data_IF_513545741083
#
_entry.id   IF_513545741083
#
_cell.length_a   1.000
_cell.length_b   1.000
_cell.length_c   1.000
_cell.angle_alpha   90.00
_cell.angle_beta   90.00
_cell.angle_gamma   90.00
#
_symmetry.space_group_name_H-M   'P 1'
#
loop_
_entity.id
_entity.type
_entity.pdbx_description
1 polymer ?
#
# COMPACT_ATOMS: atom_id res chain seq x y z
N UNK A 1 2.71 -3.71 29.44
CA UNK A 1 3.73 -4.56 28.83
C UNK A 1 2.74 -5.14 27.91
N UNK A 2 3.36 -5.78 26.13
CA UNK A 2 2.63 -6.20 25.49
C UNK A 2 3.40 -7.73 26.15
N UNK A 3 1.97 -8.97 26.83
CA UNK A 3 2.52 -10.17 27.10
C UNK A 3 4.12 -11.17 26.13
N UNK A 4 3.58 -10.72 24.79
CA UNK A 4 4.22 -11.63 23.63
C UNK A 4 6.08 -10.67 23.51
N UNK A 5 6.09 -9.54 24.10
CA UNK A 5 7.41 -9.28 23.63
C UNK A 5 8.73 -9.84 23.31
N UNK A 6 9.08 -10.66 24.31
CA UNK A 6 10.17 -11.47 24.39
C UNK A 6 9.69 -12.82 22.81
N UNK A 7 8.77 -13.42 22.56
CA UNK A 7 8.11 -14.26 21.41
C UNK A 7 8.58 -13.67 19.97
N UNK A 8 8.25 -12.30 19.96
CA UNK A 8 8.34 -11.36 18.75
C UNK A 8 9.74 -10.88 18.60
N UNK A 9 10.57 -10.69 19.99
CA UNK A 9 12.30 -10.66 19.61
C UNK A 9 12.91 -11.88 19.30
N UNK A 10 12.38 -12.87 19.54
CA UNK A 10 12.87 -14.25 19.21
C UNK A 10 13.00 -14.46 17.78
N UNK A 11 11.45 -14.57 17.66
CA UNK A 11 11.28 -14.41 16.07
C UNK A 11 12.12 -13.47 15.35
N UNK A 12 12.51 -12.64 15.30
CA UNK A 12 13.36 -11.73 14.50
C UNK A 12 14.60 -11.97 14.96
N UNK A 13 15.05 -12.46 15.69
CA UNK A 13 16.49 -12.66 15.67
C UNK A 13 16.70 -14.11 14.80
N UNK A 14 16.01 -15.05 15.17
CA UNK A 14 15.60 -16.09 14.40
C UNK A 14 16.02 -15.62 12.39
N UNK A 15 14.78 -15.02 12.42
CA UNK A 15 14.34 -14.67 10.94
C UNK A 15 15.78 -13.94 10.23
N UNK A 16 16.47 -12.96 11.29
CA UNK A 16 17.39 -12.48 10.88
C UNK A 16 18.78 -12.86 10.79
N UNK A 17 19.15 -13.98 11.55
CA UNK A 17 20.16 -14.96 11.16
C UNK A 17 19.64 -16.00 9.89
N UNK A 18 18.51 -16.13 9.84
CA UNK A 18 17.90 -16.99 8.46
C UNK A 18 18.51 -16.22 7.33
N UNK A 19 18.00 -14.88 7.25
CA UNK A 19 18.73 -14.12 6.08
C UNK A 19 19.63 -14.29 5.47
N UNK A 20 20.69 -14.10 6.58
CA UNK A 20 22.32 -13.81 6.53
C UNK A 20 22.66 -15.47 5.94
N UNK A 21 22.08 -16.50 5.95
CA UNK A 21 22.51 -17.59 5.46
C UNK A 21 22.25 -18.06 3.96
N UNK A 22 20.80 -17.19 3.41
CA UNK A 22 20.02 -17.63 2.25
C UNK A 22 21.22 -17.04 1.04
N UNK A 23 21.90 -17.48 0.67
CA UNK A 23 22.32 -16.76 -0.73
C UNK A 23 21.06 -15.45 -1.47
N UNK A 24 21.74 -14.71 -1.28
CA UNK A 24 20.63 -13.35 -1.89
C UNK A 24 20.80 -12.89 -3.37
N UNK A 25 19.93 -13.26 -4.24
CA UNK A 25 19.91 -12.98 -5.77
C UNK A 25 19.98 -11.61 -5.72
N UNK A 26 20.72 -11.06 -6.91
CA UNK A 26 20.45 -9.49 -7.67
C UNK A 26 20.64 -8.19 -6.45
N UNK A 27 22.35 -8.41 -5.62
CA UNK A 27 23.10 -7.48 -5.32
C UNK A 27 21.83 -6.65 -4.01
N UNK A 28 20.89 -7.72 -3.22
CA UNK A 28 20.51 -7.98 -1.90
C UNK A 28 21.72 -7.02 -1.08
N UNK A 29 21.15 -6.21 -0.07
CA UNK A 29 21.84 -5.20 1.08
C UNK A 29 22.62 -6.56 2.11
N UNK A 30 23.97 -6.35 1.75
CA UNK A 30 25.18 -7.23 2.33
C UNK A 30 24.57 -7.69 4.06
N UNK A 31 25.20 -8.96 3.98
CA UNK A 31 24.57 -9.09 5.59
C UNK A 31 24.54 -8.30 6.35
N UNK A 32 25.35 -7.82 7.06
CA UNK A 32 25.39 -6.45 7.89
C UNK A 32 24.44 -4.96 8.10
N UNK A 33 23.31 -5.16 6.58
CA UNK A 33 22.18 -4.40 6.78
C UNK A 33 21.04 -5.33 7.23
N UNK A 34 20.94 -6.27 6.83
CA UNK A 34 19.92 -7.06 7.59
C UNK A 34 20.02 -6.94 9.13
N UNK A 35 21.41 -7.40 9.61
CA UNK A 35 21.37 -7.74 11.24
C UNK A 35 21.21 -6.06 11.64
N UNK A 36 21.85 -5.06 11.51
CA UNK A 36 21.67 -3.54 11.60
C UNK A 36 20.30 -3.33 11.85
N UNK A 37 19.19 -3.78 11.01
CA UNK A 37 18.02 -3.15 10.52
C UNK A 37 17.17 -4.34 11.82
N UNK A 38 17.40 -5.27 11.76
CA UNK A 38 16.77 -6.53 13.41
C UNK A 38 17.52 -5.93 14.27
N UNK A 39 18.72 -5.31 14.90
CA UNK A 39 19.19 -4.77 15.90
C UNK A 39 18.21 -3.27 16.16
N UNK A 40 17.95 -2.30 15.23
CA UNK A 40 17.33 -1.15 15.25
C UNK A 40 16.05 -2.03 15.85
N UNK A 41 15.13 -2.65 15.22
CA UNK A 41 13.84 -3.21 15.24
C UNK A 41 13.59 -3.70 16.27
N UNK A 42 14.85 -4.44 17.06
CA UNK A 42 15.03 -4.86 18.34
C UNK A 42 14.52 -3.60 19.53
N UNK A 43 15.66 -2.77 19.14
CA UNK A 43 16.26 -1.39 20.32
C UNK A 43 14.60 -0.46 20.05
N UNK A 44 13.70 -0.60 19.05
CA UNK A 44 12.40 0.33 19.17
C UNK A 44 10.92 -0.60 19.34
N UNK A 45 11.46 -1.60 19.26
CA UNK A 45 9.85 -2.34 19.36
C UNK A 45 9.16 -2.40 20.28
N UNK A 46 9.43 -1.71 21.82
CA UNK A 46 8.90 -1.70 22.82
C UNK A 46 7.67 -0.23 22.81
N UNK A 47 8.67 0.60 21.85
CA UNK A 47 8.39 2.04 21.60
C UNK A 47 7.48 2.26 20.27
N UNK A 48 7.76 1.33 19.58
CA UNK A 48 6.50 0.97 17.95
C UNK A 48 5.57 0.40 18.53
N UNK A 49 5.55 -0.48 19.62
CA UNK A 49 4.25 -1.09 19.93
C UNK A 49 3.35 -0.17 20.83
N UNK A 50 4.56 0.52 21.49
CA UNK A 50 3.26 1.58 22.36
C UNK A 50 2.68 2.44 21.45
N UNK A 51 3.14 3.05 20.32
CA UNK A 51 2.97 4.40 19.45
C UNK A 51 1.70 3.86 18.38
N UNK A 52 2.27 1.82 18.11
CA UNK A 52 1.01 1.86 17.83
C UNK A 52 -0.25 1.56 18.69
N UNK A 53 -0.44 0.90 19.75
CA UNK A 53 -1.16 0.78 20.39
C UNK A 53 -1.64 2.42 20.92
N UNK A 54 -1.07 3.50 21.04
CA UNK A 54 -2.09 4.71 21.15
C UNK A 54 -2.84 5.19 19.95
N UNK A 55 -2.66 4.26 19.09
CA UNK A 55 -3.33 4.58 17.38
C UNK A 55 -4.39 3.38 16.89
N UNK A 56 -3.80 2.67 17.66
CA UNK A 56 -5.04 0.99 17.54
C UNK A 56 -6.62 1.42 17.74
N UNK A 57 -7.29 1.94 17.75
CA UNK A 57 -8.58 2.47 17.84
C UNK A 57 -8.76 3.06 16.22
N UNK A 58 -7.86 3.47 15.66
CA UNK A 58 -8.33 4.56 14.31
C UNK A 58 -8.13 3.64 13.27
N UNK A 59 -6.46 2.66 13.65
CA UNK A 59 -6.13 1.46 12.28
C UNK A 59 -7.20 0.57 12.35
N UNK A 60 -7.08 -0.01 13.27
CA UNK A 60 -7.96 -1.60 13.18
C UNK A 60 -10.00 -1.18 13.52
N UNK A 61 -10.57 -0.35 13.74
CA UNK A 61 -11.86 -0.36 13.92
C UNK A 61 -12.43 0.30 12.85
N UNK A 62 -14.06 -0.35 12.66
CA UNK A 62 -14.69 0.63 11.79
C UNK A 62 -14.76 1.92 11.28
N UNK A 63 -14.79 2.47 10.07
CA UNK A 63 -14.85 3.94 10.09
C UNK A 63 -16.33 4.46 10.11
N UNK A 64 -17.04 4.86 10.97
CA UNK A 64 -18.38 5.72 10.99
C UNK A 64 -18.16 6.78 10.48
N UNK A 65 -16.91 7.38 10.81
CA UNK A 65 -17.20 9.17 10.14
C UNK A 65 -16.21 9.05 9.08
N UNK A 66 -16.00 9.06 7.99
CA UNK A 66 -14.68 8.94 6.92
C UNK A 66 -13.97 10.20 6.90
N UNK A 67 -14.79 11.27 7.19
CA UNK A 67 -14.07 12.55 7.26
C UNK A 67 -12.87 12.95 8.42
N UNK A 68 -13.60 12.38 9.45
CA UNK A 68 -12.47 12.32 10.73
C UNK A 68 -11.41 11.32 10.84
N UNK A 69 -11.83 10.09 10.25
CA UNK A 69 -10.45 9.23 9.92
C UNK A 69 -9.87 9.41 9.32
N UNK A 70 -9.93 10.35 7.98
CA UNK A 70 -8.94 11.03 6.94
C UNK A 70 -8.21 12.01 7.71
N UNK A 71 -8.65 12.72 8.95
CA UNK A 71 -8.14 13.83 9.50
C UNK A 71 -7.48 12.94 10.51
N UNK A 72 -7.85 11.85 10.77
CA UNK A 72 -6.83 11.13 11.89
C UNK A 72 -5.29 10.97 11.34
N UNK A 73 -5.93 10.17 10.29
CA UNK A 73 -4.91 9.07 9.59
C UNK A 73 -3.85 10.41 8.50
N UNK A 74 -4.54 11.25 8.16
CA UNK A 74 -3.25 12.61 8.08
C UNK A 74 -2.63 12.56 8.89
N UNK A 75 -3.20 12.71 10.41
CA UNK A 75 -2.25 13.24 11.53
C UNK A 75 -0.99 12.77 11.75
N UNK A 76 -1.61 11.21 11.46
CA UNK A 76 -0.66 10.22 11.80
C UNK A 76 0.41 10.02 11.19
N UNK A 77 0.17 10.39 10.03
CA UNK A 77 1.35 10.32 8.78
C UNK A 77 2.38 11.54 9.27
N UNK A 78 1.84 12.94 9.41
CA UNK A 78 2.47 13.88 9.41
C UNK A 78 3.18 13.92 10.88
N UNK A 79 2.62 13.38 12.51
CA UNK A 79 3.60 12.88 12.85
C UNK A 79 4.73 12.11 12.69
N UNK A 80 4.02 10.86 11.66
CA UNK A 80 5.24 9.43 11.71
C UNK A 80 6.34 10.76 10.69
N UNK A 81 6.20 11.39 10.08
CA UNK A 81 7.57 12.42 9.36
C UNK A 81 8.21 12.89 10.10
N UNK A 82 7.71 13.08 11.16
CA UNK A 82 8.27 14.19 11.75
C UNK A 82 8.78 13.19 13.34
N UNK A 83 8.68 12.15 13.51
CA UNK A 83 9.03 11.09 14.82
C UNK A 83 10.20 9.62 14.04
N UNK A 84 9.56 9.59 12.90
CA UNK A 84 10.00 8.07 12.19
C UNK A 84 8.13 7.41 12.83
N UNK A 85 8.33 6.38 11.64
CA UNK A 85 7.22 5.91 11.63
C UNK A 85 7.61 4.24 12.75
N UNK A 86 6.19 3.69 13.34
CA UNK A 86 7.06 2.25 13.99
C UNK A 86 7.74 1.17 12.46
N UNK A 87 8.45 0.18 12.94
CA UNK A 87 9.07 -0.60 12.12
C UNK A 87 8.13 -1.45 11.30
N UNK A 88 8.10 -1.68 10.41
CA UNK A 88 6.83 -2.72 9.89
C UNK A 88 6.77 -4.02 10.17
N UNK A 89 8.30 -4.62 11.16
CA UNK A 89 8.45 -5.65 11.88
C UNK A 89 7.45 -5.40 13.13
N UNK A 90 7.19 -4.28 13.56
CA UNK A 90 6.42 -4.06 15.06
C UNK A 90 5.16 -3.95 14.19
N UNK A 91 4.35 -2.90 13.22
CA UNK A 91 3.10 -2.99 12.60
C UNK A 91 2.53 -4.44 12.10
N UNK A 92 3.13 -5.04 11.44
CA UNK A 92 3.05 -6.82 11.52
C UNK A 92 2.71 -7.52 12.66
N UNK A 93 3.63 -7.77 13.74
CA UNK A 93 3.03 -8.15 14.84
C UNK A 93 2.33 -7.60 15.44
N UNK A 94 2.14 -6.00 15.61
CA UNK A 94 0.60 -5.48 16.19
C UNK A 94 -0.78 -5.81 15.44
N UNK A 95 -0.84 -6.17 14.44
CA UNK A 95 -2.05 -6.31 13.58
C UNK A 95 -2.42 -8.00 13.32
N UNK A 96 -1.14 -8.97 13.43
CA UNK A 96 -1.68 -10.23 13.77
C UNK A 96 -2.16 -10.25 15.10
N UNK A 97 -1.47 -10.26 16.07
CA UNK A 97 -2.13 -9.96 17.69
C UNK A 97 -3.61 -9.17 17.86
N UNK A 98 -3.61 -8.32 17.24
CA UNK A 98 -4.79 -7.47 17.24
C UNK A 98 -5.33 -7.91 16.62
N UNK A 99 -5.82 -8.23 15.36
CA UNK A 99 -6.66 -8.96 14.06
C UNK A 99 -7.31 -10.22 14.78
N UNK A 100 -6.17 -11.17 15.98
CA UNK A 100 -6.58 -12.22 16.36
C UNK A 100 -7.08 -13.55 15.32
N UNK A 101 -6.34 -13.59 14.25
CA UNK A 101 -6.27 -14.65 13.20
C UNK A 101 -5.99 -16.01 13.67
N UNK A 102 -6.59 -17.02 13.42
CA UNK A 102 -6.01 -18.53 13.84
C UNK A 102 -5.15 -18.56 12.31
N UNK A 103 -3.59 -18.50 12.43
CA UNK A 103 -2.50 -18.39 11.11
C UNK A 103 -1.89 -19.54 12.21
N UNK A 104 -1.62 -20.21 10.49
CA UNK A 104 -1.03 -21.13 10.73
C UNK A 104 0.76 -20.82 10.75
N UNK A 105 1.87 -21.90 11.61
CA UNK A 105 3.02 -21.14 12.41
C UNK A 105 4.00 -20.77 11.39
N UNK A 106 3.69 -21.39 9.78
CA UNK A 106 4.58 -21.24 8.56
C UNK A 106 4.19 -19.64 8.17
N UNK A 107 3.00 -19.75 7.48
CA UNK A 107 2.42 -18.25 7.63
C UNK A 107 2.28 -17.43 8.18
N UNK A 108 2.50 -17.39 9.67
CA UNK A 108 3.06 -16.04 10.55
C UNK A 108 4.43 -16.09 10.32
N UNK A 109 5.42 -17.11 10.36
CA UNK A 109 6.71 -17.04 9.96
C UNK A 109 6.79 -16.28 8.30
N UNK A 110 6.15 -16.33 7.45
CA UNK A 110 6.72 -15.55 6.21
C UNK A 110 5.65 -14.41 6.55
N UNK A 111 4.76 -13.77 7.21
CA UNK A 111 4.16 -12.64 7.20
C UNK A 111 5.59 -11.54 7.97
N UNK A 112 6.26 -12.73 9.17
CA UNK A 112 7.34 -11.77 9.87
C UNK A 112 8.44 -11.66 9.12
N UNK A 113 8.84 -12.40 8.25
CA UNK A 113 10.13 -12.99 7.62
C UNK A 113 10.08 -11.49 6.44
N UNK A 114 8.74 -11.08 5.79
CA UNK A 114 8.39 -10.20 4.41
C UNK A 114 8.08 -8.70 5.29
N UNK A 115 7.88 -8.81 6.69
CA UNK A 115 7.77 -7.59 7.46
C UNK A 115 9.25 -6.86 7.86
N UNK A 116 10.01 -7.67 7.69
CA UNK A 116 11.62 -7.71 7.99
C UNK A 116 12.15 -6.99 6.93
N UNK A 117 12.19 -7.83 5.81
CA UNK A 117 12.35 -7.57 4.56
C UNK A 117 12.44 -6.11 4.61
N UNK A 118 10.72 -5.91 4.70
CA UNK A 118 10.47 -4.24 4.27
C UNK A 118 10.83 -3.28 5.09
N UNK A 119 11.42 -3.89 6.63
CA UNK A 119 11.99 -3.15 7.26
C UNK A 119 14.09 -3.08 7.28
N UNK A 120 14.60 -3.53 6.38
CA UNK A 120 15.94 -2.98 5.86
C UNK A 120 15.51 -1.82 5.83
N UNK A 121 16.67 -0.51 5.84
CA UNK A 121 17.21 0.36 5.71
C UNK A 121 16.89 1.05 4.44
N UNK A 122 16.16 1.88 3.88
CA UNK A 122 15.64 2.63 2.30
C UNK A 122 15.69 3.67 2.85
N UNK A 123 16.83 4.56 2.62
CA UNK A 123 16.68 6.03 2.31
C UNK A 123 16.15 6.82 1.06
N UNK A 124 15.77 6.07 -0.01
CA UNK A 124 14.81 7.12 -0.66
C UNK A 124 14.26 8.02 -0.56
N UNK A 125 13.51 9.11 -1.07
CA UNK A 125 13.03 10.70 -0.31
C UNK A 125 11.51 9.67 -0.39
N UNK A 126 11.29 8.87 -0.91
CA UNK A 126 9.43 8.17 -1.47
C UNK A 126 9.76 6.98 -0.85
N UNK A 127 9.99 6.16 -2.17
CA UNK A 127 9.83 4.49 -1.74
C UNK A 127 10.69 4.12 -0.68
N UNK A 128 10.61 4.63 0.42
CA UNK A 128 11.12 4.48 1.77
C UNK A 128 10.59 3.67 3.00
N UNK A 129 10.82 2.80 4.25
CA UNK A 129 10.09 2.31 5.13
C UNK A 129 9.41 3.01 5.67
N UNK A 130 8.94 4.35 5.79
CA UNK A 130 8.29 4.92 5.93
C UNK A 130 6.60 4.89 4.78
N UNK A 131 6.77 4.92 3.43
CA UNK A 131 5.94 4.58 2.59
C UNK A 131 5.43 3.34 2.86
N UNK A 132 6.26 2.10 2.96
CA UNK A 132 6.11 0.69 3.08
C UNK A 132 4.95 0.90 4.25
N UNK A 133 5.25 1.61 5.32
CA UNK A 133 4.67 1.22 6.68
C UNK A 133 3.13 2.01 6.33
N UNK A 134 3.14 3.38 5.93
CA UNK A 134 1.94 3.85 5.23
C UNK A 134 0.69 3.06 4.22
N UNK A 135 1.47 2.33 3.39
CA UNK A 135 0.54 1.07 2.94
C UNK A 135 0.17 0.15 3.40
N UNK A 136 0.93 0.02 4.32
CA UNK A 136 0.51 -1.29 5.45
C UNK A 136 -0.59 -1.20 6.11
N UNK A 137 -0.76 -0.07 6.67
CA UNK A 137 -1.65 1.00 7.39
C UNK A 137 -2.72 0.75 6.02
N UNK A 138 -3.15 1.47 5.32
CA UNK A 138 -4.09 1.47 4.16
C UNK A 138 -4.64 0.35 3.74
N UNK A 139 -3.82 -0.88 3.56
CA UNK A 139 -4.13 -2.15 3.25
C UNK A 139 -5.20 -2.67 4.38
N UNK A 140 -4.59 -2.46 5.57
CA UNK A 140 -5.13 -2.95 6.95
C UNK A 140 -6.79 -2.39 7.18
N UNK A 141 -6.55 -1.04 7.03
CA UNK A 141 -7.96 -0.13 6.92
C UNK A 141 -8.63 -0.55 5.50
N UNK A 142 -8.75 -1.16 4.42
CA UNK A 142 -9.15 -1.56 3.31
C UNK A 142 -9.46 -2.53 3.49
N UNK A 143 -9.01 -3.84 4.08
CA UNK A 143 -9.08 -5.51 4.37
C UNK A 143 -10.73 -5.03 5.63
N UNK A 144 -10.20 -3.97 6.66
CA UNK A 144 -11.33 -4.14 7.66
C UNK A 144 -12.87 -3.39 6.73
N UNK A 145 -12.71 -2.52 5.99
CA UNK A 145 -13.55 -2.03 5.09
C UNK A 145 -14.34 -2.70 4.65
N UNK A 146 -13.33 -3.17 3.82
CA UNK A 146 -13.95 -4.61 2.80
C UNK A 146 -14.65 -5.67 3.76
N UNK A 147 -14.15 -6.41 4.49
CA UNK A 147 -15.04 -7.41 5.52
C UNK A 147 -15.78 -6.54 6.42
N UNK A 148 -16.31 -5.80 6.52
CA UNK A 148 -17.57 -4.94 7.00
C UNK A 148 -18.91 -4.81 6.08
N UNK A 149 -18.64 -4.66 4.87
CA UNK A 149 -19.76 -4.15 4.00
C UNK A 149 -19.80 -6.51 3.23
N UNK A 150 -18.50 -6.70 3.48
CA UNK A 150 -19.64 -8.26 3.04
C UNK A 150 -19.53 -8.66 3.89
N UNK A 151 -19.68 -8.31 5.00
CA UNK A 151 -19.83 -9.43 6.62
C UNK A 151 -20.76 -10.38 6.06
N UNK A 152 -20.70 -11.89 6.43
CA UNK A 152 -21.18 -13.10 6.17
C UNK A 152 -21.88 -13.33 5.02
N UNK A 153 -20.53 -12.90 3.75
CA UNK A 153 -20.93 -13.18 2.45
C UNK A 153 -19.55 -13.91 2.08
N UNK A 154 -19.42 -15.04 1.19
CA UNK A 154 -18.48 -15.34 0.61
C UNK A 154 -17.11 -14.22 -0.02
N UNK A 155 -17.34 -12.98 -0.16
CA UNK A 155 -16.55 -12.43 -1.12
C UNK A 155 -16.22 -11.38 0.40
N UNK A 156 -16.39 -11.86 1.40
CA UNK A 156 -15.17 -11.18 3.19
C UNK A 156 -14.03 -12.27 2.47
N UNK A 157 -12.94 -11.47 2.54
CA UNK A 157 -11.42 -12.30 3.33
C UNK A 157 -11.18 -12.74 4.56
N UNK A 158 -10.78 -14.09 3.86
CA UNK A 158 -10.59 -14.94 5.48
C UNK A 158 -9.30 -14.60 5.65
N UNK A 159 -8.57 -15.60 7.25
CA UNK A 159 -7.28 -15.01 7.73
C UNK A 159 -6.23 -15.72 6.45
N UNK A 160 -6.26 -16.48 5.58
CA UNK A 160 -5.29 -16.33 4.62
C UNK A 160 -4.93 -15.57 3.87
N UNK A 161 -6.53 -14.87 3.25
CA UNK A 161 -6.28 -13.59 2.36
C UNK A 161 -6.02 -12.69 3.27
N UNK A 162 -6.22 -12.18 4.29
CA UNK A 162 -5.40 -11.22 4.77
C UNK A 162 -4.47 -11.37 5.43
N UNK A 163 -3.67 -12.06 5.62
CA UNK A 163 -2.14 -12.29 5.84
C UNK A 163 -1.59 -12.37 5.15
N UNK A 164 -1.89 -12.90 3.43
CA UNK A 164 -1.33 -12.79 2.62
C UNK A 164 -1.17 -11.07 1.99
N UNK A 165 -2.60 -10.58 2.16
CA UNK A 165 -2.46 -9.01 1.79
C UNK A 165 -1.22 -8.28 2.66
N UNK A 166 -1.04 -8.58 3.85
CA UNK A 166 0.36 -7.67 4.79
C UNK A 166 1.17 -8.31 4.03
N UNK A 167 1.42 -9.54 3.24
CA UNK A 167 2.72 -10.34 3.47
C UNK A 167 3.03 -9.22 2.03
N UNK A 168 2.14 -8.82 0.65
CA UNK A 168 2.01 -8.31 -0.40
C UNK A 168 2.66 -7.20 -0.32
N UNK A 169 1.82 -6.24 1.03
CA UNK A 169 1.96 -4.81 1.85
C UNK A 169 3.13 -4.88 1.99
N UNK A 170 3.96 -5.85 2.73
CA UNK A 170 5.45 -5.43 3.47
C UNK A 170 6.64 -5.62 1.98
N UNK A 171 6.20 -6.18 1.34
CA UNK A 171 6.80 -6.62 0.11
C UNK A 171 7.28 -5.77 -1.40
N UNK A 172 6.30 -5.60 -1.69
CA UNK A 172 5.74 -4.78 -2.81
C UNK A 172 6.84 -4.15 -3.63
N UNK A 173 7.32 -3.06 -2.59
CA UNK A 173 8.31 -2.11 -3.12
C UNK A 173 10.08 -2.45 -2.69
N UNK A 174 10.24 -3.56 -1.82
CA UNK A 174 11.24 -4.62 -1.08
C UNK A 174 12.43 -4.11 -2.41
N UNK A 175 13.77 -3.09 -1.70
CA UNK A 175 14.44 -3.20 -2.78
C UNK A 175 14.89 -2.36 -4.04
N UNK A 176 13.06 -1.10 -3.82
CA UNK A 176 13.54 -0.45 -4.96
C UNK A 176 14.60 0.56 -4.76
N UNK A 177 15.01 0.95 -5.84
CA UNK A 177 16.23 1.58 -6.47
C UNK A 177 16.00 3.33 -6.75
N UNK A 178 14.79 3.91 -6.84
CA UNK A 178 14.50 5.58 -6.60
C UNK A 178 14.20 5.44 -8.58
N UNK A 179 14.38 4.41 -9.42
CA UNK A 179 14.17 4.89 -10.76
C UNK A 179 12.91 4.52 -11.11
N UNK A 180 12.82 5.15 -12.33
CA UNK A 180 11.20 4.15 -12.58
C UNK A 180 11.03 3.28 -13.37
N UNK A 181 10.19 2.74 -13.80
CA UNK A 181 10.50 1.88 -14.98
C UNK A 181 11.05 1.72 -16.22
N UNK A 182 11.62 3.43 -16.16
CA UNK A 182 12.05 3.60 -17.70
C UNK A 182 13.59 3.44 -17.61
N UNK A 183 14.49 2.68 -17.90
CA UNK A 183 15.89 2.78 -17.94
C UNK A 183 16.66 2.38 -19.66
N UNK A 184 17.23 4.16 -18.99
CA UNK A 184 17.69 4.71 -20.32
C UNK A 184 16.64 4.41 -22.03
N UNK A 185 15.82 5.09 -21.30
CA UNK A 185 14.83 5.54 -22.41
C UNK A 185 14.25 4.26 -22.89
N UNK A 186 13.76 3.28 -22.17
CA UNK A 186 13.20 2.14 -22.76
C UNK A 186 12.33 1.91 -21.61
N UNK A 187 11.42 2.12 -21.51
CA UNK A 187 10.15 1.05 -20.63
C UNK A 187 10.35 -0.15 -20.57
N UNK A 188 10.36 -0.70 -19.55
CA UNK A 188 10.38 -1.76 -18.49
C UNK A 188 9.10 -2.53 -18.17
N UNK A 189 8.04 -3.00 -18.19
CA UNK A 189 6.87 -3.43 -17.64
C UNK A 189 7.51 -3.83 -16.20
N UNK A 190 6.78 -3.77 -15.02
CA UNK A 190 7.35 -4.42 -13.91
C UNK A 190 8.21 -4.61 -13.77
N UNK A 191 9.26 -3.56 -14.20
CA UNK A 191 10.75 -3.84 -13.57
C UNK A 191 10.82 -3.90 -11.96
N UNK A 192 10.73 -3.11 -11.43
CA UNK A 192 10.59 -2.75 -9.91
C UNK A 192 10.12 -3.95 -8.89
N UNK A 193 8.80 -3.96 -9.65
CA UNK A 193 7.96 -5.00 -8.64
C UNK A 193 8.80 -6.74 -9.21
N UNK A 194 9.22 -6.79 -10.67
CA UNK A 194 10.02 -7.52 -10.46
C UNK A 194 11.10 -8.11 -9.71
N UNK A 195 11.96 -7.10 -9.51
CA UNK A 195 13.24 -6.46 -8.44
C UNK A 195 12.78 -7.03 -6.96
N UNK A 196 11.01 -6.67 -6.66
CA UNK A 196 10.92 -7.15 -5.45
C UNK A 196 10.80 -8.26 -4.84
N UNK A 197 10.06 -9.37 -6.11
CA UNK A 197 9.83 -10.89 -6.40
C UNK A 197 11.34 -11.32 -6.38
N UNK A 198 12.27 -10.77 -7.14
CA UNK A 198 13.62 -11.70 -7.08
C UNK A 198 14.01 -11.97 -5.57
N UNK A 199 13.88 -10.81 -4.99
CA UNK A 199 14.46 -10.70 -3.67
C UNK A 199 13.25 -11.63 -2.46
N UNK A 200 12.17 -11.28 -2.35
CA UNK A 200 11.40 -12.05 -1.44
C UNK A 200 10.99 -13.21 -1.80
N UNK A 201 10.77 -13.78 -3.30
CA UNK A 201 10.73 -15.34 -3.68
C UNK A 201 11.33 -16.28 -2.90
N UNK A 202 12.83 -16.11 -3.08
CA UNK A 202 13.77 -17.21 -2.54
C UNK A 202 13.75 -17.15 -0.64
N UNK A 203 13.24 -16.12 -0.42
CA UNK A 203 13.37 -16.50 1.03
C UNK A 203 11.97 -16.86 1.86
N UNK A 204 10.78 -16.76 0.98
CA UNK A 204 9.57 -17.61 0.92
C UNK A 204 9.85 -19.20 0.89
N UNK A 205 10.56 -19.54 -0.01
CA UNK A 205 10.53 -20.98 -0.73
C UNK A 205 11.49 -21.51 0.07
N UNK A 206 12.55 -21.11 1.11
CA UNK A 206 13.13 -21.46 2.19
C UNK A 206 12.23 -21.54 3.38
N UNK A 207 11.29 -21.34 3.43
CA UNK A 207 10.43 -21.38 4.56
C UNK A 207 9.23 -22.65 4.28
N UNK A 208 9.76 -23.17 3.00
CA UNK A 208 8.52 -24.33 2.01
C UNK A 208 7.49 -23.62 1.59
N UNK A 209 7.90 -22.15 1.28
CA UNK A 209 6.71 -21.52 0.02
C UNK A 209 6.98 -22.32 -1.81
N UNK A 210 6.28 -23.07 -2.22
CA UNK A 210 6.03 -23.51 -3.35
C UNK A 210 6.02 -22.66 -4.65
N UNK A 211 7.12 -21.90 -5.12
CA UNK A 211 7.06 -20.62 -6.22
C UNK A 211 5.41 -21.18 -7.07
N UNK A 212 5.30 -22.52 -7.58
CA UNK A 212 4.07 -22.98 -8.14
C UNK A 212 2.78 -22.75 -7.84
N UNK A 213 2.83 -22.47 -6.31
CA UNK A 213 1.79 -22.68 -5.69
C UNK A 213 0.44 -21.76 -5.85
N UNK A 214 -0.68 -22.01 -5.35
CA UNK A 214 -2.06 -20.97 -5.62
C UNK A 214 -1.65 -19.63 -5.33
N UNK A 215 -1.31 -19.78 -3.60
CA UNK A 215 -0.66 -18.54 -2.70
C UNK A 215 0.62 -18.10 -2.98
N UNK A 216 1.36 -18.45 -3.85
CA UNK A 216 2.54 -17.76 -4.59
C UNK A 216 2.15 -17.09 -5.60
N UNK A 217 1.73 -17.78 -6.64
CA UNK A 217 1.11 -16.85 -7.50
C UNK A 217 0.34 -16.07 -7.30
N UNK A 218 -0.21 -16.09 -6.17
CA UNK A 218 -1.36 -14.79 -6.11
C UNK A 218 -0.89 -13.78 -5.31
N UNK A 219 0.44 -13.90 -5.00
CA UNK A 219 1.38 -13.26 -4.29
C UNK A 219 2.06 -12.23 -5.18
N UNK A 220 2.56 -13.08 -6.16
CA UNK A 220 3.29 -12.48 -7.49
C UNK A 220 2.28 -12.04 -8.33
N UNK A 221 0.78 -12.35 -8.17
CA UNK A 221 0.25 -10.97 -9.71
C UNK A 221 -0.23 -9.69 -8.31
N UNK A 222 -0.65 -9.88 -6.91
CA UNK A 222 -0.83 -8.82 -6.16
C UNK A 222 0.38 -7.98 -6.64
N UNK A 223 1.95 -8.19 -5.96
CA UNK A 223 3.00 -7.14 -6.65
C UNK A 223 3.08 -6.88 -7.82
N UNK A 224 3.09 -7.73 -9.09
CA UNK A 224 3.08 -7.15 -10.53
C UNK A 224 1.66 -6.08 -10.25
N UNK A 225 0.89 -6.26 -9.94
CA UNK A 225 -0.11 -5.61 -9.80
C UNK A 225 -0.07 -4.08 -9.38
N UNK A 226 1.27 -3.82 -8.63
CA UNK A 226 1.26 -2.18 -7.64
C UNK A 226 2.21 -1.13 -9.64
N UNK A 227 2.51 -2.47 -10.46
CA UNK A 227 2.83 -1.04 -11.55
C UNK A 227 2.04 -0.20 -11.59
N UNK A 228 2.22 1.03 -11.65
CA UNK A 228 1.78 2.44 -11.98
C UNK A 228 2.29 3.05 -13.44
N UNK A 229 2.26 2.29 -14.50
CA UNK A 229 2.57 2.32 -15.72
C UNK A 229 1.21 2.83 -16.68
N UNK A 230 1.32 4.01 -17.12
CA UNK A 230 0.27 4.74 -17.60
C UNK A 230 -1.14 3.72 -18.42
N UNK A 231 -2.38 4.40 -17.68
CA UNK A 231 -2.99 3.04 -18.43
C UNK A 231 -3.97 2.62 -19.74
N UNK A 232 -2.99 3.48 -20.06
CA UNK A 232 -3.58 3.88 -21.87
C UNK A 232 -3.08 2.87 -22.34
N UNK A 233 -1.14 2.40 -22.14
CA UNK A 233 -1.10 1.01 -22.39
C UNK A 233 -1.93 -0.29 -21.82
N UNK A 234 -2.44 -0.96 -23.03
CA UNK A 234 -3.46 -2.46 -22.73
C UNK A 234 -2.05 -3.60 -22.17
N UNK A 235 -1.16 -3.67 -21.92
CA UNK A 235 0.11 -3.89 -21.60
C UNK A 235 0.04 -3.53 -19.88
N UNK A 236 -0.03 -2.66 -19.41
CA UNK A 236 -0.65 -2.44 -18.01
C UNK A 236 -0.62 -3.27 -17.14
N UNK A 237 -0.11 -3.78 -15.78
CA UNK A 237 -0.44 -4.64 -15.09
C UNK A 237 -2.27 -4.28 -14.25
N UNK A 238 -1.67 -3.00 -13.50
CA UNK A 238 -2.85 -2.27 -13.47
C UNK A 238 -4.26 -2.50 -14.21
N UNK A 239 -3.70 -1.94 -14.96
CA UNK A 239 -5.23 -2.19 -16.11
C UNK A 239 -5.59 -3.44 -16.46
N UNK A 240 -4.90 -4.30 -16.62
CA UNK A 240 -4.89 -5.49 -17.16
C UNK A 240 -5.54 -6.59 -15.36
N UNK A 241 -5.24 -6.25 -14.11
CA UNK A 241 -5.81 -6.36 -12.79
C UNK A 241 -7.34 -5.40 -12.72
N UNK A 242 -7.68 -4.56 -12.93
CA UNK A 242 -8.73 -3.58 -13.29
C UNK A 242 -9.59 -4.29 -13.89
N UNK A 243 -9.59 -4.71 -15.14
CA UNK A 243 -9.93 -5.56 -16.22
C UNK A 243 -10.25 -6.85 -15.45
N UNK A 244 -9.96 -7.85 -14.86
CA UNK A 244 -10.24 -9.06 -14.37
C UNK A 244 -10.72 -8.55 -13.08
N UNK A 245 -10.84 -7.41 -12.12
CA UNK A 245 -11.36 -7.58 -11.26
C UNK A 245 -12.89 -6.85 -11.81
N UNK A 246 -13.05 -6.37 -12.44
CA UNK A 246 -14.55 -5.66 -12.77
C UNK A 246 -15.40 -7.11 -13.74
N UNK A 247 -14.65 -8.11 -14.24
CA UNK A 247 -15.27 -9.31 -14.45
C UNK A 247 -15.78 -9.94 -13.88
N UNK A 248 -14.81 -10.15 -12.25
CA UNK A 248 -15.45 -11.15 -11.30
C UNK A 248 -16.54 -10.51 -10.51
N UNK A 249 -16.40 -8.58 -10.06
CA UNK A 249 -17.07 -8.50 -9.12
C UNK A 249 -18.09 -7.65 -10.01
N UNK A 250 -18.07 -6.77 -11.04
CA UNK A 250 -19.23 -5.88 -11.65
C UNK A 250 -20.11 -6.81 -13.06
N UNK A 251 -19.45 -7.71 -13.13
CA UNK A 251 -20.05 -8.08 -14.97
C UNK A 251 -21.04 -9.08 -14.45
N UNK A 252 -20.86 -10.26 -13.52
CA UNK A 252 -21.59 -11.22 -12.92
C UNK A 252 -20.51 -12.51 -13.73
N UNK A 253 -20.05 -12.35 -15.07
CA UNK A 253 -19.20 -13.15 -15.46
C UNK A 253 -18.30 -12.50 -16.52
N UNK A 254 -17.06 -12.94 -16.67
CA UNK A 254 -16.87 -12.65 -18.02
C UNK A 254 -16.93 -14.19 -18.94
N UNK A 255 -17.74 -13.67 -20.30
CA UNK A 255 -18.38 -14.29 -21.28
C UNK A 255 -16.54 -14.69 -22.15
N UNK A 256 -15.77 -13.95 -21.69
CA UNK A 256 -14.22 -13.99 -23.11
C UNK A 256 -13.11 -13.52 -22.53
N UNK A 257 -12.23 -14.48 -22.88
CA UNK A 257 -10.80 -14.72 -22.13
C UNK A 257 -10.54 -12.87 -22.08
N UNK A 258 -9.92 -13.21 -20.79
CA UNK A 258 -9.30 -11.47 -20.31
C UNK A 258 -7.81 -11.68 -21.09
N UNK A 259 -7.37 -12.91 -21.76
CA UNK A 259 -5.95 -12.72 -22.31
C UNK A 259 -4.74 -12.05 -21.37
N UNK A 260 -4.81 -12.25 -20.11
CA UNK A 260 -3.95 -11.39 -19.58
C UNK A 260 -2.16 -12.00 -19.23
N UNK A 261 -1.57 -11.24 -19.13
CA UNK A 261 0.00 -11.69 -19.02
C UNK A 261 0.02 -12.47 -18.02
N UNK A 262 1.43 -13.35 -17.98
CA UNK A 262 1.53 -15.03 -17.46
C UNK A 262 1.37 -14.37 -16.17
N UNK A 263 2.17 -13.34 -15.39
CA UNK A 263 2.34 -13.34 -14.26
C UNK A 263 1.19 -12.45 -13.76
N UNK A 264 0.35 -12.35 -14.38
CA UNK A 264 -1.42 -12.04 -13.60
C UNK A 264 -2.48 -13.24 -14.43
N UNK A 265 -1.83 -13.95 -14.54
CA UNK A 265 -2.67 -15.05 -15.42
C UNK A 265 -4.00 -15.72 -14.39
N UNK A 266 -3.65 -15.56 -13.26
CA UNK A 266 -4.38 -16.50 -11.99
C UNK A 266 -5.86 -15.49 -11.56
N UNK A 267 -5.77 -14.31 -12.03
CA UNK A 267 -6.42 -13.05 -11.73
C UNK A 267 -7.51 -13.52 -12.82
N UNK A 268 -7.43 -14.30 -13.51
CA UNK A 268 -8.43 -14.50 -14.60
C UNK A 268 -9.69 -15.51 -14.21
N UNK A 269 -8.84 -16.54 -13.71
CA UNK A 269 -9.84 -17.35 -12.77
C UNK A 269 -10.27 -17.50 -11.31
N UNK A 270 -9.65 -16.16 -10.20
CA UNK A 270 -9.18 -16.40 -8.88
C UNK A 270 -10.52 -14.65 -9.00
N UNK A 271 -11.28 -14.95 -8.64
CA UNK A 271 -12.12 -13.79 -8.11
C UNK A 271 -11.39 -13.16 -6.61
N UNK A 272 -10.81 -13.62 -5.74
CA UNK A 272 -10.32 -13.48 -4.94
C UNK A 272 -8.88 -13.31 -4.58
N UNK A 273 -8.02 -13.71 -6.21
CA UNK A 273 -6.71 -12.89 -6.12
C UNK A 273 -6.58 -11.33 -7.37
N UNK A 274 -7.62 -11.56 -7.36
CA UNK A 274 -8.03 -10.03 -8.54
C UNK A 274 -8.83 -9.11 -7.72
N UNK A 275 -9.31 -9.43 -6.41
CA UNK A 275 -10.15 -8.25 -5.30
C UNK A 275 -8.52 -7.89 -4.61
N UNK A 276 -7.89 -8.73 -3.74
CA UNK A 276 -6.54 -8.53 -3.01
C UNK A 276 -5.55 -7.68 -4.20
N UNK A 277 -5.23 -7.96 -5.28
CA UNK A 277 -4.57 -7.29 -6.16
C UNK A 277 -5.31 -5.92 -6.07
N UNK A 278 -6.31 -5.63 -6.63
CA UNK A 278 -6.36 -4.65 -6.35
C UNK A 278 -7.14 -3.54 -4.84
N UNK A 279 -7.12 -4.33 -4.11
CA UNK A 279 -7.03 -3.64 -3.10
C UNK A 279 -5.45 -3.08 -2.47
N UNK A 280 -4.87 -4.08 -2.87
CA UNK A 280 -3.12 -3.66 -2.76
C UNK A 280 -3.31 -2.31 -3.61
N UNK A 281 -3.16 -2.82 -4.74
CA UNK A 281 -2.96 -1.06 -5.71
C UNK A 281 -4.05 0.02 -5.51
N UNK A 282 -4.37 -0.08 -4.95
CA UNK A 282 -5.33 0.92 -4.00
C UNK A 282 -4.70 1.49 -2.88
N UNK A 283 -4.05 0.92 -2.26
CA UNK A 283 -3.88 1.07 -0.97
C UNK A 283 -2.17 1.65 -0.81
N UNK A 284 -1.95 1.53 -1.71
CA UNK A 284 -0.57 1.77 -2.22
C UNK A 284 -0.85 3.32 -2.95
N UNK A 285 -1.87 3.54 -3.74
CA UNK A 285 -2.58 4.66 -3.99
C UNK A 285 -2.66 5.68 -3.27
N UNK A 286 -3.30 5.64 -2.52
CA UNK A 286 -4.03 5.78 -1.06
C UNK A 286 -3.19 6.87 -0.43
N UNK A 287 -1.65 7.36 0.08
CA UNK A 287 -1.64 8.20 0.11
C UNK A 287 -1.47 9.54 -0.68
N UNK A 288 -1.11 9.26 -1.98
CA UNK A 288 -0.97 10.36 -2.79
C UNK A 288 -2.44 10.46 -3.44
N UNK A 289 -3.16 10.15 -3.22
CA UNK A 289 -4.72 10.03 -3.53
C UNK A 289 -5.85 10.18 -2.95
N UNK A 290 -6.24 9.41 -1.67
CA UNK A 290 -7.19 9.64 -0.69
C UNK A 290 -7.61 10.23 0.83
N UNK A 291 -6.38 10.72 0.67
CA UNK A 291 -6.41 11.66 2.46
C UNK A 291 -6.77 12.76 2.05
N UNK A 292 -5.82 14.17 2.13
CA UNK A 292 -6.21 15.11 1.72
C UNK A 292 -5.44 15.73 1.34
N UNK A 293 -5.37 17.20 0.35
CA UNK A 293 -4.75 17.87 -0.35
C UNK A 293 -3.38 18.07 -0.01
N UNK A 294 -3.01 18.51 1.19
CA UNK A 294 -1.56 19.24 1.80
C UNK A 294 -0.88 17.29 1.70
N UNK A 295 -1.33 16.13 2.08
CA UNK A 295 -0.79 15.31 1.63
C UNK A 295 -0.13 14.39 0.63
N UNK A 296 -1.48 14.73 -0.19
CA UNK A 296 -1.15 14.28 -1.91
C UNK A 296 -0.03 15.33 -2.48
N UNK A 297 0.30 16.39 -1.59
CA UNK A 297 1.07 17.61 -1.99
C UNK A 297 2.53 16.89 -1.74
N UNK A 298 2.69 16.95 -0.71
CA UNK A 298 3.72 16.01 0.09
C UNK A 298 4.37 15.21 -0.53
N UNK A 299 3.71 14.18 -0.67
CA UNK A 299 3.87 12.91 -1.40
C UNK A 299 4.28 12.62 -3.25
N UNK A 300 3.39 13.78 -3.64
CA UNK A 300 4.14 14.23 -4.90
C UNK A 300 5.62 15.05 -5.08
N UNK A 301 5.77 15.88 -3.86
CA UNK A 301 7.08 16.59 -3.44
C UNK A 301 8.30 15.77 -3.51
N UNK A 302 7.67 14.81 -2.46
CA UNK A 302 8.78 13.15 -2.20
C UNK A 302 9.00 12.28 -3.30
N UNK A 303 8.18 12.07 -4.50
CA UNK A 303 8.37 11.61 -5.76
C UNK A 303 9.30 12.31 -6.73
N UNK A 304 9.02 13.77 -6.56
CA UNK A 304 9.72 14.41 -7.35
C UNK A 304 11.22 14.57 -7.08
N UNK A 305 11.26 14.77 -5.85
CA UNK A 305 13.01 14.82 -5.01
C UNK A 305 13.59 13.58 -5.47
N UNK A 306 13.01 11.86 -5.70
CA UNK A 306 13.33 10.97 -5.36
C UNK A 306 13.70 10.79 -7.12
N UNK A 307 12.98 11.11 -8.35
CA UNK A 307 13.55 11.02 -9.46
C UNK A 307 13.97 12.11 -9.56
N UNK A 308 14.56 13.19 -9.53
CA UNK A 308 15.38 14.46 -9.49
C UNK A 308 14.53 15.05 -10.32
N UNK A 309 13.30 15.26 -10.43
CA UNK A 309 12.46 15.97 -11.24
C UNK A 309 12.22 17.41 -11.06
N UNK A 310 12.40 18.44 -12.11
CA UNK A 310 11.96 19.84 -11.75
C UNK A 310 10.59 19.98 -10.43
N UNK A 311 10.73 21.17 -9.82
CA UNK A 311 10.05 21.24 -8.51
C UNK A 311 8.11 20.46 -9.03
N UNK A 312 7.95 20.20 -7.79
CA UNK A 312 6.40 19.47 -7.98
C UNK A 312 5.38 20.35 -7.71
N UNK A 313 4.30 20.62 -8.30
CA UNK A 313 3.34 21.46 -8.92
C UNK A 313 1.97 20.89 -8.87
N UNK A 314 0.71 21.45 -8.28
CA UNK A 314 -0.45 21.35 -8.61
C UNK A 314 -0.97 20.60 -9.93
N UNK A 315 -0.13 20.82 -11.42
CA UNK A 315 -0.98 19.88 -12.24
C UNK A 315 -0.04 18.46 -12.17
N UNK A 316 1.00 18.40 -11.73
CA UNK A 316 1.59 17.20 -11.51
C UNK A 316 0.21 16.32 -10.63
N UNK A 317 0.27 16.45 -9.91
CA UNK A 317 -1.28 16.32 -9.24
C UNK A 317 -2.95 15.86 -9.82
N UNK A 318 -2.91 16.85 -10.54
CA UNK A 318 -4.03 16.34 -11.62
C UNK A 318 -3.48 15.23 -12.53
N UNK A 319 -2.10 15.44 -13.16
CA UNK A 319 -1.96 14.40 -14.06
C UNK A 319 -1.81 13.02 -13.22
N UNK A 320 -1.30 12.95 -12.13
CA UNK A 320 -0.88 11.42 -11.25
C UNK A 320 -2.93 10.99 -11.20
N UNK A 321 -3.62 11.60 -11.03
CA UNK A 321 -5.14 11.28 -10.45
C UNK A 321 -5.88 11.19 -11.70
N UNK A 322 -5.53 11.86 -12.87
CA UNK A 322 -6.10 11.76 -14.04
C UNK A 322 -5.56 9.98 -14.78
N UNK A 323 -4.22 10.46 -14.77
CA UNK A 323 -3.63 8.72 -15.39
C UNK A 323 -3.37 7.80 -15.02
N UNK A 324 -3.09 7.92 -13.81
CA UNK A 324 -2.74 6.66 -13.06
C UNK A 324 -4.02 6.06 -12.30
N UNK A 325 -4.63 7.09 -11.15
CA UNK A 325 -6.12 6.84 -10.82
C UNK A 325 -7.40 6.75 -11.32
N UNK A 326 -6.93 7.56 -12.34
CA UNK A 326 -8.77 7.49 -13.39
C UNK A 326 -9.35 7.95 -13.00
N UNK A 327 -9.34 9.11 -11.77
CA UNK A 327 -10.19 9.92 -10.92
C UNK A 327 -10.86 8.88 -10.26
N UNK A 328 -10.79 7.80 -10.15
CA UNK A 328 -11.60 6.67 -9.36
C UNK A 328 -10.96 5.56 -8.59
N UNK A 329 -11.50 5.35 -7.78
CA UNK A 329 -11.61 4.11 -6.87
C UNK A 329 -12.18 3.09 -7.33
N UNK A 330 -11.89 1.33 -7.12
CA UNK A 330 -12.99 0.56 -7.98
C UNK A 330 -13.59 0.03 -6.57
N UNK A 331 -12.96 -0.71 -5.71
CA UNK A 331 -12.88 -1.52 -4.46
C UNK A 331 -13.95 -0.60 -4.42
N UNK A 332 -15.28 -1.14 -3.68
CA UNK A 332 -16.38 -0.91 -2.43
C UNK A 332 -15.86 -0.29 -1.09
N UNK A 333 -14.38 -0.65 -0.68
CA UNK A 333 -14.01 -0.49 0.70
C UNK A 333 -13.50 0.87 0.15
N UNK A 334 -12.44 1.17 -1.08
CA UNK A 334 -11.39 2.26 -1.32
C UNK A 334 -12.62 3.21 -1.72
N UNK A 335 -14.09 3.20 -2.00
CA UNK A 335 -14.81 4.00 -2.59
C UNK A 335 -15.26 4.68 -1.62
N UNK A 336 -15.70 4.03 -0.20
CA UNK A 336 -16.23 4.19 0.96
C UNK A 336 -15.41 5.26 1.72
N UNK A 337 -13.80 4.51 1.43
CA UNK A 337 -13.02 5.25 2.67
C UNK A 337 -11.89 7.06 1.81
N UNK A 338 -12.14 6.50 0.09
CA UNK A 338 -11.20 7.36 -0.37
C UNK A 338 -12.21 8.48 -1.62
N UNK A 339 -13.25 7.70 -1.83
CA UNK A 339 -13.70 8.54 -3.26
C UNK A 339 -13.81 10.18 -2.76
N UNK A 340 -14.71 10.67 -2.22
CA UNK A 340 -14.84 12.21 -1.61
C UNK A 340 -13.58 12.43 -1.46
N UNK A 341 -12.55 11.81 -0.54
CA UNK A 341 -11.35 12.98 -1.15
C UNK A 341 -11.04 13.23 -2.19
N UNK A 342 -10.91 11.56 -2.91
CA UNK A 342 -9.84 12.11 -4.41
C UNK A 342 -10.56 12.99 -4.81
N UNK A 343 -12.21 13.10 -4.95
CA UNK A 343 -12.61 14.00 -5.88
C UNK A 343 -12.53 15.79 -5.43
N UNK A 344 -11.79 15.71 -4.32
CA UNK A 344 -11.95 17.04 -3.53
C UNK A 344 -10.36 17.44 -3.64
N UNK A 345 -9.46 16.66 -3.93
CA UNK A 345 -8.15 16.98 -3.88
C UNK A 345 -7.78 17.12 -5.11
N UNK A 346 -8.69 16.33 -6.21
CA UNK A 346 -8.82 16.99 -7.85
C UNK A 346 -9.42 17.86 -7.92
N UNK A 347 -10.00 18.67 -7.57
CA UNK A 347 -10.88 19.84 -7.36
C UNK A 347 -9.63 21.18 -7.33
N UNK A 348 -9.22 21.14 -6.08
CA UNK A 348 -8.39 21.53 -5.35
C UNK A 348 -6.92 21.74 -6.22
N UNK A 349 -6.42 20.72 -6.58
CA UNK A 349 -5.48 20.55 -7.73
C UNK A 349 -5.52 21.39 -9.11
N UNK A 350 -6.78 21.41 -9.73
CA UNK A 350 -7.12 22.03 -10.48
C UNK A 350 -6.96 23.79 -10.66
N UNK A 351 -7.83 23.78 -9.65
CA UNK A 351 -7.83 25.74 -9.14
C UNK A 351 -6.54 25.89 -8.63
N UNK A 352 -5.81 25.27 -7.81
CA UNK A 352 -4.27 25.97 -7.72
C UNK A 352 -3.51 25.79 -9.00
N UNK A 353 -4.05 24.84 -10.38
CA UNK A 353 -3.33 24.72 -11.49
C UNK A 353 -4.23 26.19 -12.13
N UNK A 354 -5.22 26.26 -12.39
CA UNK A 354 -5.69 27.97 -13.10
C UNK A 354 -4.89 28.75 -12.04
N UNK A 355 -4.70 28.98 -10.64
CA UNK A 355 -4.67 29.96 -9.88
C UNK A 355 -3.02 30.28 -10.37
N UNK A 356 -2.55 29.87 -11.25
CA UNK A 356 -0.77 30.08 -11.45
C UNK A 356 -0.13 28.32 -11.08
N UNK A 357 -0.40 27.70 -10.60
CA UNK A 357 0.38 26.57 -10.87
C UNK A 357 1.76 27.00 -10.37
N UNK A 358 1.81 27.27 -8.91
CA UNK A 358 2.78 27.37 -8.02
C UNK A 358 3.73 26.36 -7.78
N UNK A 359 4.87 26.29 -7.38
CA UNK A 359 5.65 25.14 -6.89
C UNK A 359 5.08 25.03 -5.22
N UNK A 360 4.98 23.38 -5.54
CA UNK A 360 4.62 23.28 -4.19
C UNK A 360 5.48 23.20 -3.10
N UNK A 361 5.10 23.55 -1.77
CA UNK A 361 6.07 23.53 -0.93
C UNK A 361 5.91 22.62 0.64
N UNK A 362 6.54 22.12 1.08
CA UNK A 362 6.16 21.21 2.22
C UNK A 362 5.66 22.20 3.56
N UNK A 363 4.59 22.44 3.80
CA UNK A 363 3.70 23.24 5.25
C UNK A 363 4.52 22.09 6.41
N UNK A 364 4.60 22.63 7.37
CA UNK A 364 4.42 21.75 8.85
C UNK A 364 3.13 21.95 9.11
N UNK A 365 2.73 21.14 9.48
CA UNK A 365 1.55 21.00 10.20
C UNK A 365 0.12 20.90 9.38
N UNK A 366 -0.87 19.86 9.26
CA UNK A 366 -1.90 20.08 8.49
C UNK A 366 -2.86 21.07 8.75
N UNK A 367 -2.76 21.90 7.41
CA UNK A 367 -3.90 23.33 7.73
C UNK A 367 -5.31 22.14 8.09
N UNK A 368 -6.30 23.39 9.27
CA UNK A 368 -7.30 22.95 9.27
C UNK A 368 -8.13 23.24 8.39
N UNK A 369 -8.28 22.24 7.35
CA UNK A 369 -9.31 22.99 5.80
C UNK A 369 -10.39 23.15 6.93
N UNK A 370 -10.93 24.32 6.62
CA UNK A 370 -12.26 25.33 7.61
C UNK A 370 -12.90 24.40 6.87
N UNK A 371 -14.02 23.32 7.38
CA UNK A 371 -15.04 22.63 6.54
C UNK A 371 -15.53 23.52 5.41
N UNK A 372 -15.60 23.02 4.34
CA UNK A 372 -15.79 23.41 2.99
C UNK A 372 -17.70 23.84 3.43
N UNK A 373 -18.18 24.70 2.84
CA UNK A 373 -19.25 25.45 3.54
C UNK A 373 -19.81 24.31 2.27
N UNK A 374 -20.86 22.95 2.48
CA UNK A 374 -21.19 22.20 1.33
C UNK A 374 -21.62 23.07 0.39
N UNK A 375 -21.84 22.46 -0.65
CA UNK A 375 -21.98 23.36 -2.05
C UNK A 375 -23.73 23.71 -1.77
N UNK A 376 -24.47 24.64 -1.71
CA UNK A 376 -25.67 25.01 -1.44
C UNK A 376 -26.14 24.35 -2.96
N UNK A 377 -27.38 23.48 -2.57
CA UNK A 377 -28.41 22.65 -3.28
C UNK A 377 -29.32 24.18 -4.07
N UNK A 378 -28.86 24.59 -4.87
CA UNK A 378 -29.25 25.31 -6.18
C UNK A 378 -30.75 24.87 -6.29
N UNK A 379 -31.56 24.11 -5.60
CA UNK A 379 -33.05 23.67 -6.03
C UNK A 379 -33.79 25.55 -5.41
N UNK A 380 -33.71 25.85 -6.65
CA UNK A 380 -34.32 27.20 -6.89
C UNK A 380 -35.76 26.74 -7.99
N UNK A 381 -37.11 26.17 -6.86
CA UNK A 381 -37.97 25.53 -7.27
C UNK A 381 -38.75 26.99 -7.67
N UNK A 382 -38.69 27.97 -8.55
CA UNK A 382 -39.12 28.95 -9.18
C UNK A 382 -40.82 28.27 -10.17
N UNK A 383 -41.52 27.85 -9.11
CA UNK A 383 -43.29 27.76 -9.77
C UNK A 383 -43.34 29.42 -10.37
N UNK A 384 -44.24 28.56 -11.94
CA UNK A 384 -45.23 29.41 -12.50
C UNK A 384 -45.56 28.20 -13.56
#
# INVERSE_FOLDING_TARGET
MCPNHTHHITALNTLAQHLTKTPSAHNWPEDWLTLQSAQKIESTFAGDMAALNANADFIFTEIDNISHATTLNAALFDQWHQTGAPSLYALTCYALDRLALPIAPDLKQAALLSALLGSITNTLPYHNNMHYAKVLVQTLRLIIAHNHIFADTTNALGDNETIWMIIAACLHDVGHDGTGNTVRGIHKPSRLEQRSLDIALPQLETLGFDRGSHEMRRLIAMIIATDVTPIDDPSSPARQMKAAYRAHMLAGSADSPLNLDASLSILEHDKKASLMALLLHEADLATSSGLTYAVTARETILIHQEHHLPPARPQHIVGFLKHICQRKVLSDAAQKIYAANLARIYARAEQDTENGNEKLEITHGIPQESAATSPRDNNDTTSH
#
